data_IF_193567483240
#
_entry.id   IF_193567483240
#
_cell.length_a   1.000
_cell.length_b   1.000
_cell.length_c   1.000
_cell.angle_alpha   90.00
_cell.angle_beta   90.00
_cell.angle_gamma   90.00
#
_symmetry.space_group_name_H-M   'P 1'
#
loop_
_entity.id
_entity.type
_entity.pdbx_description
1 polymer ?
#
# COMPACT_ATOMS: atom_id res chain seq x y z
N UNK A 1 39.00 -58.38 49.87
CA UNK A 1 37.86 -58.19 48.94
C UNK A 1 37.96 -56.96 49.31
N UNK A 2 38.02 -55.92 48.77
CA UNK A 2 37.00 -54.10 48.94
C UNK A 2 36.11 -54.42 47.59
N UNK A 3 34.98 -54.08 48.33
CA UNK A 3 33.71 -53.54 47.09
C UNK A 3 33.99 -51.98 47.46
N UNK A 4 34.37 -51.28 46.24
CA UNK A 4 34.14 -50.20 45.87
C UNK A 4 33.00 -49.95 45.22
N UNK A 5 31.87 -49.41 45.82
CA UNK A 5 31.11 -49.09 45.40
C UNK A 5 31.04 -47.47 44.41
N UNK A 6 30.76 -47.00 43.68
CA UNK A 6 30.76 -46.06 42.85
C UNK A 6 29.38 -45.06 42.94
N UNK A 7 29.28 -44.10 43.45
CA UNK A 7 27.64 -43.47 43.55
C UNK A 7 28.53 -42.03 42.33
N UNK A 8 27.47 -42.39 41.60
CA UNK A 8 27.50 -41.71 39.83
C UNK A 8 26.34 -40.55 40.83
N UNK A 9 26.73 -39.47 40.87
CA UNK A 9 26.03 -38.28 41.14
C UNK A 9 25.66 -37.94 39.82
N UNK A 10 24.38 -38.28 39.37
CA UNK A 10 23.33 -37.23 38.47
C UNK A 10 23.66 -35.74 38.79
N UNK A 11 24.68 -34.44 38.58
CA UNK A 11 24.11 -33.49 38.55
C UNK A 11 23.25 -32.61 37.22
N UNK A 12 21.82 -32.70 37.28
CA UNK A 12 21.28 -32.28 36.65
C UNK A 12 20.94 -30.83 36.46
N UNK A 13 22.07 -30.24 35.90
CA UNK A 13 21.96 -29.11 35.33
C UNK A 13 20.94 -27.88 34.79
N UNK A 14 19.51 -28.41 35.25
CA UNK A 14 18.42 -27.73 35.02
C UNK A 14 19.14 -26.11 34.49
N UNK A 15 19.67 -25.55 33.09
CA UNK A 15 19.60 -24.73 32.86
C UNK A 15 18.55 -23.49 32.21
N UNK A 16 17.95 -23.13 33.26
CA UNK A 16 16.96 -22.35 32.98
C UNK A 16 17.58 -21.30 31.79
N UNK A 17 17.46 -21.93 30.98
CA UNK A 17 17.26 -20.40 29.73
C UNK A 17 16.01 -19.99 30.15
N UNK A 18 16.32 -19.13 30.63
CA UNK A 18 14.84 -17.47 30.11
C UNK A 18 14.80 -17.72 29.19
N UNK A 19 14.09 -17.85 27.99
CA UNK A 19 13.16 -17.53 27.27
C UNK A 19 12.54 -16.51 27.75
N UNK A 20 13.71 -15.03 27.34
CA UNK A 20 12.69 -13.81 27.36
C UNK A 20 11.82 -13.83 25.38
N UNK A 21 10.97 -14.41 26.09
CA UNK A 21 9.42 -14.29 24.85
C UNK A 21 9.88 -12.31 24.62
N UNK A 22 10.51 -11.99 23.89
CA UNK A 22 10.48 -10.48 23.31
C UNK A 22 8.88 -10.78 22.80
N UNK A 23 7.79 -10.13 23.16
CA UNK A 23 7.10 -9.90 22.61
C UNK A 23 7.21 -8.63 21.97
N UNK A 24 8.20 -8.74 20.89
CA UNK A 24 7.90 -7.81 19.79
C UNK A 24 6.55 -7.99 19.63
N UNK A 25 5.61 -6.24 19.48
CA UNK A 25 4.85 -6.16 18.90
C UNK A 25 5.13 -6.46 17.94
N UNK A 26 4.49 -7.59 17.58
CA UNK A 26 4.45 -8.56 15.85
C UNK A 26 3.06 -6.99 15.62
N UNK A 27 3.07 -5.77 14.97
CA UNK A 27 2.38 -5.42 14.15
C UNK A 27 2.36 -6.17 12.76
N UNK A 28 1.45 -7.04 12.82
CA UNK A 28 1.61 -8.38 11.19
C UNK A 28 1.69 -7.43 10.35
N UNK A 29 2.48 -7.25 9.45
CA UNK A 29 3.06 -6.55 8.45
C UNK A 29 1.52 -6.85 7.20
N UNK A 30 1.10 -5.96 6.95
CA UNK A 30 -0.29 -6.49 6.12
C UNK A 30 0.52 -5.84 4.83
N UNK A 31 0.62 -6.71 3.76
CA UNK A 31 1.52 -6.42 2.53
C UNK A 31 0.18 -6.53 1.84
N UNK A 32 -0.03 -5.11 0.63
CA UNK A 32 -0.74 -4.69 -0.49
C UNK A 32 -0.03 -4.83 -2.03
N UNK A 33 -0.21 -6.18 -2.50
CA UNK A 33 -0.34 -6.10 -3.92
C UNK A 33 -0.49 -4.94 -4.39
N UNK A 34 0.24 -3.85 -5.85
CA UNK A 34 -0.16 -2.86 -6.33
C UNK A 34 -0.20 -2.99 -7.45
N UNK A 35 -1.32 -3.15 -8.64
CA UNK A 35 -1.54 -3.60 -10.02
C UNK A 35 -0.91 -2.22 -10.64
N UNK A 36 -0.92 -2.38 -12.42
CA UNK A 36 -0.36 -1.30 -13.30
C UNK A 36 -1.96 -0.43 -12.90
N UNK A 37 -1.53 0.93 -13.00
CA UNK A 37 -2.77 1.78 -13.07
C UNK A 37 -3.33 1.78 -14.05
N UNK A 38 -4.55 2.32 -14.27
CA UNK A 38 -5.11 2.44 -15.18
C UNK A 38 -4.24 3.52 -16.48
N UNK A 39 -4.41 3.87 -17.55
CA UNK A 39 -4.10 4.77 -18.63
C UNK A 39 -4.86 5.96 -17.70
N UNK A 40 -3.68 6.96 -18.08
CA UNK A 40 -3.36 8.60 -17.66
C UNK A 40 -2.89 9.48 -17.95
N UNK A 41 -2.64 10.51 -18.29
CA UNK A 41 -2.15 11.51 -19.01
C UNK A 41 -0.85 12.02 -18.57
N UNK A 42 0.31 11.90 -19.00
CA UNK A 42 1.45 12.05 -18.74
C UNK A 42 2.02 11.31 -17.64
N UNK A 43 1.58 10.04 -17.42
CA UNK A 43 1.92 9.03 -17.10
C UNK A 43 1.80 7.49 -17.50
N UNK A 44 2.66 6.83 -17.33
CA UNK A 44 2.72 5.33 -18.06
C UNK A 44 1.87 4.51 -16.76
N UNK A 45 1.05 3.53 -16.54
CA UNK A 45 0.49 2.35 -16.07
C UNK A 45 2.03 2.18 -15.02
N UNK A 46 2.70 1.36 -15.52
CA UNK A 46 4.08 0.92 -14.53
C UNK A 46 4.60 1.98 -13.89
N UNK A 47 4.74 2.95 -14.23
CA UNK A 47 5.13 4.17 -13.64
C UNK A 47 4.24 4.74 -12.43
N UNK A 48 2.86 4.61 -12.52
CA UNK A 48 2.01 5.02 -11.44
C UNK A 48 1.99 4.14 -10.85
N UNK A 49 1.88 2.67 -11.03
CA UNK A 49 2.55 1.77 -9.95
C UNK A 49 3.36 2.12 -9.16
N UNK A 50 4.65 2.20 -9.75
CA UNK A 50 5.52 2.39 -9.29
C UNK A 50 5.92 3.60 -7.98
N UNK A 51 4.85 4.61 -8.10
CA UNK A 51 4.09 5.61 -7.52
C UNK A 51 3.83 5.29 -6.35
N UNK A 52 2.89 4.87 -6.79
CA UNK A 52 2.44 3.89 -5.63
C UNK A 52 2.74 3.17 -4.73
N UNK A 53 3.79 2.64 -5.23
CA UNK A 53 4.63 1.89 -4.12
C UNK A 53 5.30 2.72 -3.23
N UNK A 54 6.20 3.81 -4.01
CA UNK A 54 6.45 4.64 -3.09
C UNK A 54 6.19 5.63 -2.28
N UNK A 55 4.61 5.76 -2.57
CA UNK A 55 4.03 7.00 -1.59
C UNK A 55 3.79 5.77 -0.36
N UNK A 56 3.18 4.52 -0.56
CA UNK A 56 3.14 3.40 0.61
C UNK A 56 4.71 3.62 1.36
N UNK A 57 5.87 3.52 1.14
CA UNK A 57 6.59 3.29 1.69
C UNK A 57 7.17 4.88 2.27
N UNK A 58 6.39 5.76 1.74
CA UNK A 58 6.35 7.20 2.76
C UNK A 58 5.65 7.61 3.90
N UNK A 59 4.95 6.22 3.89
CA UNK A 59 3.78 6.38 5.26
C UNK A 59 4.79 5.74 6.47
N UNK A 60 4.93 6.35 7.16
CA UNK A 60 5.94 6.81 8.31
C UNK A 60 5.26 5.94 9.59
N UNK A 61 5.43 4.75 10.31
CA UNK A 61 4.30 3.70 11.20
C UNK A 61 3.61 3.22 10.82
N UNK A 62 3.51 2.61 9.27
CA UNK A 62 2.23 2.05 8.58
C UNK A 62 2.25 0.89 8.81
N UNK A 63 1.70 -0.18 9.20
CA UNK A 63 2.08 -1.36 8.91
C UNK A 63 1.50 -1.75 7.84
N UNK A 64 1.23 -1.19 7.11
CA UNK A 64 1.30 -1.81 5.21
C UNK A 64 2.53 -1.88 4.49
N UNK A 65 2.97 -2.94 4.00
CA UNK A 65 3.68 -2.71 3.18
C UNK A 65 3.61 -3.03 1.50
N UNK A 66 3.88 -2.14 0.48
CA UNK A 66 3.23 -2.30 -0.70
C UNK A 66 3.96 -2.94 -1.40
N UNK A 67 4.00 -3.63 -2.45
CA UNK A 67 4.75 -5.00 -3.74
C UNK A 67 4.37 -4.54 -4.34
N UNK A 68 4.86 -4.02 -5.60
CA UNK A 68 4.70 -3.89 -7.07
C UNK A 68 3.88 -5.55 -8.12
N UNK A 69 2.96 -5.91 -8.05
CA UNK A 69 1.97 -6.73 -8.96
C UNK A 69 2.16 -6.25 -11.04
N UNK A 70 3.19 -7.20 -11.38
CA UNK A 70 3.23 -7.37 -12.80
C UNK A 70 2.47 -7.78 -13.56
N UNK A 71 1.71 -8.47 -13.39
CA UNK A 71 0.62 -9.29 -13.38
C UNK A 71 -0.63 -8.49 -14.05
N UNK A 72 -1.60 -9.06 -14.89
CA UNK A 72 -2.58 -8.38 -15.08
C UNK A 72 -3.84 -9.30 -15.27
N UNK A 73 -4.87 -8.98 -15.75
CA UNK A 73 -6.48 -9.75 -15.48
C UNK A 73 -6.62 -11.20 -14.42
N UNK A 74 -6.39 -12.12 -14.64
CA UNK A 74 -6.40 -13.09 -13.71
C UNK A 74 -5.10 -13.83 -13.38
N UNK A 75 -3.96 -13.19 -13.72
CA UNK A 75 -3.00 -13.78 -13.38
C UNK A 75 -2.28 -12.96 -11.97
N UNK A 76 -3.18 -11.95 -12.07
CA UNK A 76 -3.16 -11.13 -10.79
C UNK A 76 -3.07 -11.63 -8.99
N UNK A 77 -4.21 -12.53 -9.20
CA UNK A 77 -4.27 -13.23 -7.79
C UNK A 77 -3.54 -13.86 -7.38
N UNK A 78 -2.99 -14.72 -8.77
CA UNK A 78 -1.66 -15.97 -8.61
C UNK A 78 -0.26 -15.35 -7.67
N UNK A 79 0.25 -13.99 -8.36
CA UNK A 79 1.17 -13.32 -8.29
C UNK A 79 1.16 -12.78 -6.81
N UNK A 80 -0.20 -12.00 -6.57
CA UNK A 80 -0.02 -11.96 -5.08
C UNK A 80 -0.25 -12.78 -3.58
N UNK A 81 -0.74 -13.72 -4.20
CA UNK A 81 -0.16 -14.86 -3.44
C UNK A 81 1.00 -15.78 -3.44
N UNK A 82 2.16 -15.79 -4.41
CA UNK A 82 3.36 -15.82 -4.50
C UNK A 82 4.05 -14.28 -3.78
N UNK A 83 3.56 -13.77 -3.71
CA UNK A 83 4.52 -12.22 -3.28
C UNK A 83 3.81 -12.25 -1.52
N UNK A 84 2.92 -13.12 -1.13
CA UNK A 84 1.80 -13.21 -0.09
C UNK A 84 1.39 -12.00 0.34
N UNK A 85 1.02 -11.56 -0.24
CA UNK A 85 0.23 -10.12 -0.23
C UNK A 85 -1.24 -10.46 0.29
N UNK A 86 -1.51 -9.86 1.03
CA UNK A 86 -3.16 -10.11 1.69
C UNK A 86 -4.08 -9.02 1.00
N UNK A 87 -3.92 -8.04 0.35
CA UNK A 87 -4.74 -7.20 -0.21
C UNK A 87 -4.26 -7.22 -2.13
N UNK A 88 -5.04 -6.81 -2.27
CA UNK A 88 -4.46 -6.48 -4.27
C UNK A 88 -5.20 -5.41 -3.90
N UNK A 89 -4.77 -3.88 -4.91
CA UNK A 89 -4.64 -2.85 -5.14
C UNK A 89 -5.36 -2.46 -6.45
N UNK A 90 -6.33 -1.94 -6.59
CA UNK A 90 -6.66 -1.75 -8.14
C UNK A 90 -7.29 -0.01 -7.95
N UNK A 91 -6.51 0.40 -9.15
CA UNK A 91 -7.01 2.35 -9.26
C UNK A 91 -7.40 2.60 -10.73
N UNK A 92 -8.10 3.11 -10.77
CA UNK A 92 -8.37 3.86 -11.91
C UNK A 92 -8.88 5.33 -12.06
N UNK A 93 -7.90 5.91 -13.04
CA UNK A 93 -7.77 6.78 -13.20
C UNK A 93 -8.44 7.57 -14.13
N UNK A 94 -9.73 9.54 -13.60
CA UNK A 94 -10.54 9.88 -14.35
C UNK A 94 -9.99 11.79 -14.07
N UNK A 95 -9.44 11.57 -15.55
CA UNK A 95 -8.80 12.69 -16.02
C UNK A 95 -10.25 13.97 -15.92
N UNK A 96 -9.75 15.23 -15.81
CA UNK A 96 -10.97 16.21 -16.19
C UNK A 96 -10.21 17.52 -16.37
N UNK A 97 -10.89 18.28 -17.40
CA UNK A 97 -10.10 19.69 -16.78
C UNK A 97 -11.20 21.05 -17.23
N UNK A 98 -11.01 21.98 -16.28
CA UNK A 98 -12.18 22.86 -16.66
C UNK A 98 -11.07 24.32 -17.27
N UNK A 99 -11.84 24.59 -18.44
CA UNK A 99 -11.22 25.87 -19.19
C UNK A 99 -11.85 26.82 -18.26
N UNK A 100 -10.32 27.06 -17.53
CA UNK A 100 -10.10 28.24 -16.82
C UNK A 100 -10.90 29.00 -16.01
N UNK A 101 -10.96 29.23 -15.11
CA UNK A 101 -11.73 30.45 -13.68
C UNK A 101 -11.18 31.40 -14.67
N UNK A 102 -11.74 32.80 -15.10
CA UNK A 102 -10.49 34.06 -15.38
C UNK A 102 -9.99 34.72 -14.16
N UNK A 103 -8.70 34.57 -14.01
CA UNK A 103 -7.92 34.87 -13.45
C UNK A 103 -6.97 36.14 -13.88
N UNK A 104 -7.66 37.37 -13.94
CA UNK A 104 -6.56 38.64 -14.32
C UNK A 104 -7.39 39.78 -13.67
N UNK A 105 -6.95 40.89 -13.97
CA UNK A 105 -7.18 42.29 -13.43
C UNK A 105 -7.73 43.09 -14.79
N UNK A 106 -9.14 43.55 -14.59
CA UNK A 106 -10.15 44.05 -15.50
C UNK A 106 -9.39 44.42 -16.69
N UNK A 107 -9.67 43.86 -17.71
CA UNK A 107 -9.29 43.98 -19.53
C UNK A 107 -7.95 42.63 -19.16
N UNK A 108 -7.63 41.95 -18.43
CA UNK A 108 -6.45 40.72 -19.38
C UNK A 108 -7.69 39.36 -18.69
N UNK A 109 -8.06 38.88 -19.11
CA UNK A 109 -8.37 37.47 -19.24
C UNK A 109 -7.54 36.53 -19.72
N UNK A 110 -6.25 35.75 -18.39
CA UNK A 110 -5.94 34.62 -19.07
C UNK A 110 -6.57 33.14 -18.56
N UNK A 111 -6.85 33.11 -19.58
CA UNK A 111 -7.48 31.26 -18.99
C UNK A 111 -6.73 30.34 -18.68
N UNK A 112 -6.29 30.04 -17.51
CA UNK A 112 -5.63 29.46 -17.14
C UNK A 112 -6.17 28.13 -16.66
N UNK A 113 -5.96 26.85 -17.75
CA UNK A 113 -6.43 25.55 -17.35
C UNK A 113 -6.06 24.80 -16.22
N UNK A 114 -6.69 24.53 -15.55
CA UNK A 114 -7.14 24.01 -13.95
C UNK A 114 -7.60 22.31 -14.26
N UNK A 115 -6.59 21.66 -14.31
CA UNK A 115 -6.67 20.10 -14.26
C UNK A 115 -7.41 19.49 -12.85
N UNK A 116 -8.28 18.66 -12.94
CA UNK A 116 -8.84 17.46 -12.48
C UNK A 116 -8.28 16.59 -12.21
N UNK A 117 -7.96 15.49 -11.57
CA UNK A 117 -8.17 14.20 -11.48
C UNK A 117 -8.64 13.34 -10.41
N UNK A 118 -9.06 12.43 -10.71
CA UNK A 118 -9.80 11.88 -9.61
C UNK A 118 -9.26 10.25 -9.75
N UNK A 119 -8.85 9.56 -8.67
CA UNK A 119 -7.89 8.38 -8.81
C UNK A 119 -9.07 7.59 -7.69
N UNK A 120 -10.01 6.71 -8.56
CA UNK A 120 -10.68 5.57 -7.63
C UNK A 120 -9.81 4.25 -7.53
N UNK A 121 -10.14 3.87 -6.15
CA UNK A 121 -9.20 2.54 -6.10
C UNK A 121 -10.62 1.74 -4.95
N UNK A 122 -10.13 0.30 -5.36
CA UNK A 122 -10.62 -0.76 -4.44
C UNK A 122 -9.91 -2.00 -4.30
N UNK A 123 -9.66 -2.41 -3.02
CA UNK A 123 -8.75 -3.27 -2.40
C UNK A 123 -9.44 -4.44 -2.42
N UNK A 124 -9.02 -5.01 -2.86
CA UNK A 124 -9.61 -6.60 -2.84
C UNK A 124 -8.59 -7.21 -1.92
N UNK A 125 -9.28 -8.41 -1.40
CA UNK A 125 -8.66 -9.57 -0.39
C UNK A 125 -8.37 -10.72 -1.25
N UNK A 126 -7.09 -11.24 -0.70
CA UNK A 126 -6.95 -12.04 -1.78
C UNK A 126 -7.03 -13.57 -1.52
N UNK A 127 -7.46 -14.16 -0.03
CA UNK A 127 -7.98 -14.89 -0.10
C UNK A 127 -9.09 -15.54 -0.56
N UNK A 128 -10.55 -14.35 -0.82
CA UNK A 128 -11.62 -14.72 -1.07
C UNK A 128 -11.97 -13.81 -2.59
N UNK A 129 -11.56 -12.83 -3.00
CA UNK A 129 -11.49 -12.21 -4.09
C UNK A 129 -11.94 -10.94 -3.70
N UNK A 130 -12.86 -10.96 -2.46
CA UNK A 130 -13.86 -10.39 -2.24
C UNK A 130 -13.34 -8.74 -2.31
N UNK A 131 -14.31 -7.34 -2.19
CA UNK A 131 -13.84 -6.13 -1.93
C UNK A 131 -13.89 -5.56 -0.58
N UNK A 132 -12.47 -5.21 -0.12
CA UNK A 132 -12.24 -4.91 1.10
C UNK A 132 -12.93 -3.58 1.54
N UNK A 133 -12.55 -2.72 0.72
CA UNK A 133 -13.12 -1.05 0.99
C UNK A 133 -12.36 -0.52 -0.74
N UNK A 134 -13.06 0.13 -0.47
CA UNK A 134 -13.25 1.07 -2.11
C UNK A 134 -13.26 2.75 -1.65
N UNK A 135 -12.33 3.69 -2.53
CA UNK A 135 -12.39 4.80 -2.15
C UNK A 135 -11.79 5.81 -3.82
N UNK A 136 -11.92 6.91 -3.13
CA UNK A 136 -11.19 7.83 -4.03
C UNK A 136 -10.58 9.10 -3.52
N UNK A 137 -9.24 9.36 -4.37
CA UNK A 137 -8.56 10.42 -3.84
C UNK A 137 -8.62 11.16 -5.17
N UNK A 138 -8.36 12.35 -5.00
CA UNK A 138 -8.47 13.77 -5.76
C UNK A 138 -7.61 14.63 -5.89
N UNK A 139 -7.19 15.40 -6.70
CA UNK A 139 -6.15 16.22 -6.98
C UNK A 139 -6.45 17.31 -7.72
N UNK A 140 -6.29 18.57 -7.75
CA UNK A 140 -6.50 19.63 -8.63
C UNK A 140 -5.32 20.76 -8.75
N UNK A 141 -4.92 21.29 -9.30
CA UNK A 141 -3.86 22.26 -9.77
C UNK A 141 -4.24 23.07 -11.11
N UNK A 142 -3.00 24.09 -11.58
CA UNK A 142 -2.91 24.30 -12.63
C UNK A 142 -1.40 24.61 -13.21
N UNK A 143 -0.88 23.54 -12.57
CA UNK A 143 -0.11 23.18 -13.75
C UNK A 143 -0.13 22.13 -14.37
N UNK A 144 0.64 20.85 -14.89
CA UNK A 144 0.17 20.09 -15.55
C UNK A 144 -0.83 18.96 -15.31
N UNK A 145 -1.38 18.22 -16.25
CA UNK A 145 -2.17 16.95 -15.88
C UNK A 145 -1.52 15.95 -15.37
N UNK A 146 -0.10 15.35 -15.74
CA UNK A 146 0.51 14.46 -15.51
C UNK A 146 1.45 15.13 -14.12
N UNK A 147 1.36 15.95 -13.56
CA UNK A 147 1.72 16.07 -12.22
C UNK A 147 0.09 16.01 -11.37
N UNK A 148 -0.83 16.76 -11.80
CA UNK A 148 -2.19 16.43 -10.99
C UNK A 148 -2.67 15.24 -10.46
N UNK A 149 -2.60 14.48 -11.98
CA UNK A 149 -2.46 12.55 -11.73
C UNK A 149 -1.45 11.91 -10.58
N UNK A 150 -0.45 12.38 -10.66
CA UNK A 150 0.97 12.04 -9.78
C UNK A 150 0.71 12.44 -8.20
N UNK A 151 -0.35 13.36 -8.02
CA UNK A 151 -0.51 14.46 -6.95
C UNK A 151 -1.74 13.00 -5.96
N UNK A 152 -2.52 13.41 -7.14
CA UNK A 152 -3.87 12.16 -6.91
C UNK A 152 -3.43 10.95 -6.55
N UNK A 153 -2.72 9.88 -6.99
CA UNK A 153 -2.43 8.81 -6.82
C UNK A 153 -1.10 9.00 -5.62
N UNK A 154 -0.56 9.99 -4.95
CA UNK A 154 0.22 9.70 -3.43
C UNK A 154 -0.98 9.96 -2.45
N UNK A 155 -2.22 10.34 -2.79
CA UNK A 155 -2.91 10.55 -1.91
C UNK A 155 -4.21 8.99 -1.77
N UNK A 156 -4.20 8.22 -2.59
CA UNK A 156 -4.42 6.86 -2.34
C UNK A 156 -3.67 6.30 -1.13
N UNK A 157 -2.82 6.68 -0.91
CA UNK A 157 -1.42 5.65 -0.28
C UNK A 157 -2.60 5.89 1.33
N UNK A 158 -2.39 7.19 1.95
CA UNK A 158 -3.08 7.14 3.17
C UNK A 158 -4.02 6.82 3.24
N UNK A 159 -5.16 6.64 2.15
CA UNK A 159 -6.49 6.37 2.00
C UNK A 159 -6.53 5.08 2.31
N UNK A 160 -5.69 4.07 1.69
CA UNK A 160 -5.42 2.77 1.93
C UNK A 160 -5.14 2.42 3.62
N UNK A 161 -4.29 3.24 3.80
CA UNK A 161 -3.94 2.76 5.07
C UNK A 161 -4.76 2.77 6.34
N UNK A 162 -5.41 3.86 6.43
CA UNK A 162 -6.63 4.46 6.96
C UNK A 162 -7.80 2.99 6.87
N UNK A 163 -7.57 2.74 5.71
CA UNK A 163 -8.82 1.53 5.38
C UNK A 163 -8.54 0.38 6.12
N UNK A 164 -7.33 -0.14 6.23
CA UNK A 164 -6.81 -1.24 6.62
C UNK A 164 -7.10 -1.27 7.67
N UNK A 165 -6.09 -0.27 8.30
CA UNK A 165 -6.35 0.12 9.98
C UNK A 165 -7.48 -0.40 10.37
N UNK A 166 -8.89 0.51 9.95
CA UNK A 166 -10.24 0.50 10.35
C UNK A 166 -10.78 -0.54 10.32
N UNK A 167 -10.40 -1.92 9.36
CA UNK A 167 -10.95 -3.10 9.00
C UNK A 167 -10.08 -3.94 10.52
N UNK A 168 -9.23 -3.50 10.81
CA UNK A 168 -8.45 -4.41 12.20
C UNK A 168 -7.73 -5.13 11.47
N UNK A 169 -6.21 -5.85 11.95
CA UNK A 169 -5.62 -6.73 11.71
C UNK A 169 -6.26 -8.00 10.94
N UNK A 170 -6.51 -8.51 10.05
CA UNK A 170 -6.76 -9.98 9.94
C UNK A 170 -6.60 -10.68 10.74
N UNK A 171 -7.17 -11.39 11.40
CA UNK A 171 -7.18 -12.83 11.99
C UNK A 171 -6.35 -13.72 11.79
#
# INVERSE_FOLDING_TARGET
MHRIRLVVGCFFLIVCMGLRLSSADDSQVVRVGVTVVGAASGITGVAGRDRLVKAFSKQKKSPVQAVAIDATGEQVTPEAKTKNCTFVLFTTVTEAHNEGGASGKPGQTTNIPEYHTTVEYKLYRVSDATVAASGSAVAQDIGSLGEVVQQALDHVAPKVVNDIKNMGTPK
#
